data_IF_615781712538
#
_entry.id   IF_615781712538
#
_cell.length_a   1.000
_cell.length_b   1.000
_cell.length_c   1.000
_cell.angle_alpha   90.00
_cell.angle_beta   90.00
_cell.angle_gamma   90.00
#
_symmetry.space_group_name_H-M   'P 1'
#
loop_
_entity.id
_entity.type
_entity.pdbx_description
1 polymer ?
#
# COMPACT_ATOMS: atom_id res chain seq x y z
N UNK A 1 -2.85 24.72 -8.62
CA UNK A 1 -2.56 23.44 -8.66
C UNK A 1 -0.86 23.60 -8.45
N UNK A 2 -0.23 22.91 -7.40
CA UNK A 2 0.89 22.42 -7.00
C UNK A 2 1.53 21.64 -7.94
N UNK A 3 3.29 21.84 -8.34
CA UNK A 3 3.60 21.19 -9.07
C UNK A 3 3.27 19.45 -8.63
N UNK A 4 3.14 18.62 -9.73
CA UNK A 4 3.36 17.25 -9.30
C UNK A 4 5.14 16.92 -9.04
N UNK A 5 4.51 16.13 -8.21
CA UNK A 5 6.31 15.21 -7.90
C UNK A 5 6.34 14.10 -9.47
N UNK A 6 7.62 14.50 -9.61
CA UNK A 6 8.13 13.84 -10.42
C UNK A 6 8.92 12.24 -9.88
N UNK A 7 9.35 11.01 -10.93
CA UNK A 7 9.95 9.93 -10.67
C UNK A 7 10.83 10.49 -9.57
N UNK A 8 12.28 10.94 -9.92
CA UNK A 8 13.45 11.24 -9.43
C UNK A 8 12.65 11.67 -8.10
N UNK A 9 11.88 12.89 -7.89
CA UNK A 9 11.83 13.51 -6.33
C UNK A 9 11.20 12.25 -5.37
N UNK A 10 10.42 11.46 -5.85
CA UNK A 10 10.13 10.00 -4.85
C UNK A 10 10.87 9.31 -4.81
N UNK A 11 12.34 9.15 -5.69
CA UNK A 11 12.89 8.74 -4.82
C UNK A 11 13.95 9.31 -4.19
N UNK A 12 14.59 10.58 -4.08
CA UNK A 12 14.98 11.23 -3.61
C UNK A 12 14.64 11.23 -1.84
N UNK A 13 13.16 11.12 -1.92
CA UNK A 13 12.69 11.77 -1.24
C UNK A 13 12.58 10.42 -0.12
N UNK A 14 12.72 9.50 -0.73
CA UNK A 14 12.47 8.18 0.23
C UNK A 14 13.73 6.79 0.47
N UNK A 15 14.32 7.48 -0.64
CA UNK A 15 15.60 6.47 -0.58
C UNK A 15 16.63 7.24 0.48
N UNK A 16 17.25 6.08 1.02
CA UNK A 16 19.01 6.49 1.22
C UNK A 16 20.00 7.65 0.14
N UNK A 17 20.53 8.53 0.72
CA UNK A 17 20.89 9.31 -0.37
C UNK A 17 22.20 8.74 -1.51
N UNK A 18 21.72 9.38 -2.51
CA UNK A 18 22.79 8.08 -3.24
C UNK A 18 22.85 6.73 -3.53
N UNK A 19 21.79 5.82 -3.02
CA UNK A 19 21.49 4.61 -2.81
C UNK A 19 20.84 3.65 -3.89
N UNK A 20 20.16 5.03 -5.14
CA UNK A 20 19.61 4.40 -5.93
C UNK A 20 20.25 3.94 -6.89
N UNK A 21 19.88 2.23 -7.17
CA UNK A 21 20.77 1.64 -8.78
C UNK A 21 19.34 1.26 -9.46
N UNK A 22 19.75 2.13 -10.57
CA UNK A 22 18.59 1.71 -11.35
C UNK A 22 18.92 0.27 -12.29
N UNK A 23 17.48 -0.26 -12.43
CA UNK A 23 17.43 -1.77 -13.07
C UNK A 23 16.94 -1.54 -14.97
N UNK A 24 16.70 -0.36 -15.00
CA UNK A 24 15.79 0.21 -16.17
C UNK A 24 16.76 -0.25 -17.45
N UNK A 25 16.36 -1.18 -18.28
CA UNK A 25 16.92 -1.37 -19.44
C UNK A 25 16.59 -0.56 -20.41
N UNK A 26 17.05 -0.68 -21.41
CA UNK A 26 16.20 0.15 -22.95
C UNK A 26 14.81 0.04 -23.42
N UNK A 27 13.79 0.65 -23.45
CA UNK A 27 12.89 0.45 -23.53
C UNK A 27 12.13 -1.13 -24.90
N UNK A 28 11.73 -1.56 -24.80
CA UNK A 28 11.03 -2.59 -25.73
C UNK A 28 10.50 -2.05 -26.92
N UNK A 29 10.83 -2.27 -28.26
CA UNK A 29 10.38 -1.51 -28.93
C UNK A 29 9.16 -2.22 -29.74
N UNK A 30 8.00 -1.24 -29.65
CA UNK A 30 6.72 -1.80 -29.77
C UNK A 30 6.34 -1.27 -31.68
N UNK A 31 7.07 -1.17 -32.25
CA UNK A 31 7.38 -0.45 -33.46
C UNK A 31 6.26 0.63 -33.83
N UNK A 32 6.42 1.91 -33.24
CA UNK A 32 5.09 2.91 -33.09
C UNK A 32 5.13 3.32 -34.76
N UNK A 33 3.76 3.81 -34.79
CA UNK A 33 3.27 4.30 -35.96
C UNK A 33 4.51 6.29 -35.69
N UNK A 34 4.46 6.46 -37.27
CA UNK A 34 5.12 7.71 -37.60
C UNK A 34 4.38 9.24 -36.02
N UNK A 35 2.75 8.99 -36.01
CA UNK A 35 2.43 9.57 -35.13
C UNK A 35 3.06 9.36 -33.64
N UNK A 36 3.30 8.21 -33.33
CA UNK A 36 3.38 7.58 -32.00
C UNK A 36 4.90 7.75 -31.26
N UNK A 37 5.50 7.44 -32.66
CA UNK A 37 6.83 7.77 -32.91
C UNK A 37 7.29 9.25 -32.08
N UNK A 38 6.38 10.11 -32.91
CA UNK A 38 6.89 11.81 -32.63
C UNK A 38 5.99 11.62 -30.60
N UNK A 39 5.05 11.25 -30.39
CA UNK A 39 4.37 11.42 -29.28
C UNK A 39 5.72 11.11 -28.15
N UNK A 40 6.31 9.60 -28.45
CA UNK A 40 7.61 9.09 -27.36
C UNK A 40 8.76 10.02 -27.29
N UNK A 41 9.00 10.28 -28.49
CA UNK A 41 9.87 11.59 -28.99
C UNK A 41 9.96 13.03 -27.87
N UNK A 42 8.57 13.69 -27.90
CA UNK A 42 8.21 14.55 -27.29
C UNK A 42 7.80 14.54 -25.50
N UNK A 43 7.79 12.85 -25.69
CA UNK A 43 7.44 12.60 -24.32
C UNK A 43 9.07 13.11 -23.60
N UNK A 44 9.84 12.56 -23.80
CA UNK A 44 11.10 12.37 -23.58
C UNK A 44 12.10 13.72 -23.35
N UNK A 45 11.74 14.36 -24.59
CA UNK A 45 12.13 15.26 -24.25
C UNK A 45 11.46 16.35 -23.07
N UNK A 46 10.81 16.37 -22.84
CA UNK A 46 9.46 17.09 -21.59
C UNK A 46 9.76 16.71 -20.23
N UNK A 47 10.12 14.71 -20.31
CA UNK A 47 10.12 14.40 -19.32
C UNK A 47 11.76 13.71 -18.73
N UNK A 48 12.67 13.98 -19.16
CA UNK A 48 13.90 13.69 -19.25
C UNK A 48 14.20 12.00 -18.84
N UNK A 49 13.22 11.52 -19.16
CA UNK A 49 13.13 10.10 -19.20
C UNK A 49 13.02 9.26 -20.46
N UNK A 50 13.27 7.95 -20.46
CA UNK A 50 12.95 7.04 -21.62
C UNK A 50 11.82 6.18 -21.63
N UNK A 51 11.16 6.22 -20.41
CA UNK A 51 9.89 5.24 -20.55
C UNK A 51 8.79 5.94 -19.19
N UNK A 52 7.80 5.93 -18.74
CA UNK A 52 7.13 6.52 -18.13
C UNK A 52 7.33 6.00 -16.72
N UNK A 53 8.13 4.93 -16.44
CA UNK A 53 8.39 4.11 -15.12
C UNK A 53 9.88 4.31 -15.11
N UNK A 54 10.36 4.76 -13.81
CA UNK A 54 11.81 4.12 -13.22
C UNK A 54 11.55 3.01 -12.26
N UNK A 55 12.46 1.88 -12.66
CA UNK A 55 12.65 0.94 -11.79
C UNK A 55 13.97 0.79 -11.30
N UNK A 56 14.23 0.16 -9.40
CA UNK A 56 15.56 -0.04 -9.16
C UNK A 56 15.88 -0.47 -8.39
N UNK A 57 16.92 -0.22 -7.35
CA UNK A 57 16.73 -0.75 -5.74
C UNK A 57 17.55 0.50 -5.26
N UNK A 58 17.17 0.19 -3.86
CA UNK A 58 17.99 1.69 -3.40
C UNK A 58 18.19 0.27 -1.19
N UNK A 59 18.22 1.90 -0.57
CA UNK A 59 17.87 1.56 0.74
C UNK A 59 17.15 2.30 1.58
N UNK A 60 16.24 1.90 2.20
CA UNK A 60 15.68 2.94 3.52
C UNK A 60 15.93 2.56 5.17
N UNK A 61 16.56 3.96 5.21
CA UNK A 61 17.21 3.24 6.43
C UNK A 61 18.00 2.32 7.00
N UNK A 62 18.84 1.86 5.67
CA UNK A 62 19.72 0.51 5.57
C UNK A 62 19.07 -0.63 5.39
N UNK A 63 17.75 -0.59 4.64
CA UNK A 63 17.43 -1.74 4.31
C UNK A 63 17.28 -1.82 2.94
N UNK A 64 17.46 -2.76 2.06
CA UNK A 64 17.36 -3.07 0.54
C UNK A 64 16.06 -3.20 0.02
N UNK A 65 15.72 -2.48 -0.57
CA UNK A 65 13.76 -2.28 -0.98
C UNK A 65 14.38 -2.25 -3.06
N UNK A 66 13.35 -2.75 -3.34
CA UNK A 66 12.86 -2.22 -4.49
C UNK A 66 11.94 -1.41 -4.86
N UNK A 67 12.05 -0.71 -5.53
CA UNK A 67 10.96 0.26 -5.63
C UNK A 67 10.66 0.72 -7.66
N UNK A 68 9.40 1.04 -7.78
CA UNK A 68 8.78 1.55 -8.42
C UNK A 68 8.27 2.82 -8.69
N UNK A 69 8.73 3.84 -9.69
CA UNK A 69 7.97 5.29 -9.56
C UNK A 69 7.55 5.58 -10.98
N UNK A 70 6.58 6.01 -11.34
CA UNK A 70 5.69 6.31 -12.20
C UNK A 70 6.70 7.85 -12.82
N UNK A 71 6.55 8.04 -13.89
CA UNK A 71 6.88 9.41 -14.28
C UNK A 71 5.44 10.09 -15.18
N UNK A 72 4.67 10.98 -14.78
CA UNK A 72 3.60 11.63 -15.14
C UNK A 72 3.51 12.81 -16.36
N UNK A 73 4.95 12.93 -16.11
CA UNK A 73 5.36 14.27 -17.32
C UNK A 73 5.82 12.81 -18.93
N UNK A 74 5.59 11.80 -18.49
CA UNK A 74 5.90 10.92 -19.77
C UNK A 74 4.85 10.26 -20.33
N UNK A 75 3.95 11.31 -20.99
CA UNK A 75 2.62 10.50 -21.70
C UNK A 75 1.54 10.03 -20.65
N UNK A 76 1.59 11.28 -19.68
CA UNK A 76 0.56 11.28 -18.65
C UNK A 76 0.67 9.86 -17.75
N UNK A 77 1.92 8.81 -17.58
CA UNK A 77 2.68 8.46 -16.79
C UNK A 77 1.56 6.93 -17.23
N UNK A 78 1.23 6.88 -18.79
CA UNK A 78 0.48 5.81 -19.14
C UNK A 78 0.78 4.24 -19.18
N UNK A 79 0.50 3.56 -19.39
CA UNK A 79 1.61 1.97 -19.14
C UNK A 79 1.39 1.33 -20.08
N UNK A 80 2.27 1.74 -21.38
CA UNK A 80 2.63 0.65 -22.41
C UNK A 80 3.13 -0.34 -22.05
N UNK A 81 3.43 -1.43 -23.39
CA UNK A 81 4.25 -2.46 -23.17
C UNK A 81 5.38 -2.30 -22.56
N UNK A 82 6.21 -1.17 -22.74
CA UNK A 82 7.31 -1.53 -22.52
C UNK A 82 7.83 -0.75 -20.93
N UNK A 83 6.55 0.30 -20.72
CA UNK A 83 6.39 0.33 -19.21
C UNK A 83 6.08 -1.05 -18.68
N UNK A 84 5.02 -1.83 -18.86
CA UNK A 84 4.49 -2.92 -18.21
C UNK A 84 6.34 -4.40 -18.28
N UNK A 85 6.90 -4.56 -19.20
CA UNK A 85 7.97 -5.34 -19.48
C UNK A 85 8.66 -4.62 -17.79
N UNK A 86 9.40 -3.26 -17.88
CA UNK A 86 10.07 -2.89 -16.95
C UNK A 86 9.21 -3.60 -15.40
N UNK A 87 7.96 -2.88 -15.17
CA UNK A 87 7.55 -3.54 -13.79
C UNK A 87 7.41 -4.64 -13.73
N UNK A 88 7.28 -5.83 -14.71
CA UNK A 88 7.34 -7.05 -14.52
C UNK A 88 7.93 -7.50 -14.15
N UNK A 89 9.46 -7.00 -15.06
CA UNK A 89 10.84 -7.81 -14.61
C UNK A 89 11.36 -7.30 -12.85
N UNK A 90 11.01 -5.62 -13.52
CA UNK A 90 11.37 -5.54 -11.59
C UNK A 90 11.15 -5.98 -10.24
N UNK A 91 9.68 -6.47 -10.69
CA UNK A 91 8.89 -7.43 -9.37
C UNK A 91 9.17 -9.00 -9.34
N UNK A 92 9.66 -9.52 -10.46
CA UNK A 92 10.03 -10.82 -10.66
C UNK A 92 11.41 -10.88 -10.12
N UNK A 93 12.70 -9.63 -10.39
CA UNK A 93 13.59 -9.54 -9.92
C UNK A 93 13.57 -8.89 -8.21
N UNK A 94 12.72 -8.47 -7.62
CA UNK A 94 12.55 -8.53 -6.40
C UNK A 94 12.47 -9.54 -5.69
N UNK A 95 11.32 -10.47 -6.35
CA UNK A 95 10.82 -11.70 -5.94
C UNK A 95 12.03 -12.75 -5.75
N UNK A 96 12.47 -12.76 -6.74
CA UNK A 96 14.34 -13.55 -6.95
C UNK A 96 14.94 -13.39 -5.87
N UNK A 97 14.96 -12.11 -5.38
CA UNK A 97 16.30 -11.55 -4.71
C UNK A 97 15.23 -11.34 -3.44
N UNK A 98 14.39 -11.60 -2.88
CA UNK A 98 13.56 -11.46 -1.44
C UNK A 98 13.87 -10.06 -1.17
N UNK A 99 13.35 -9.16 -2.09
CA UNK A 99 13.31 -7.88 -1.82
C UNK A 99 12.12 -7.46 -1.45
N UNK A 100 11.67 -6.46 -0.05
CA UNK A 100 10.76 -5.81 -0.17
C UNK A 100 10.12 -4.94 -1.77
N UNK A 101 8.99 -4.65 -1.80
CA UNK A 101 8.27 -4.01 -3.00
C UNK A 101 7.63 -2.47 -2.52
N UNK A 102 7.99 -1.69 -3.55
CA UNK A 102 7.60 -0.13 -2.60
C UNK A 102 7.02 0.40 -4.55
N UNK A 103 5.99 0.82 -4.93
CA UNK A 103 5.66 1.20 -5.74
C UNK A 103 4.86 2.39 -5.97
N UNK A 104 5.31 3.52 -6.21
CA UNK A 104 4.36 4.73 -6.28
C UNK A 104 4.09 5.10 -8.02
N UNK A 105 2.58 4.71 -8.37
CA UNK A 105 1.92 5.04 -9.26
C UNK A 105 1.68 6.57 -9.78
N UNK A 106 1.78 6.80 -10.30
CA UNK A 106 0.77 8.12 -11.34
C UNK A 106 0.58 8.01 -12.71
N UNK A 107 -0.59 7.74 -12.99
CA UNK A 107 -0.81 7.26 -14.52
C UNK A 107 -2.44 7.38 -14.52
N UNK A 108 -2.47 8.23 -15.70
CA UNK A 108 -3.97 8.41 -16.60
C UNK A 108 -4.33 6.66 -16.58
N UNK A 109 -3.60 5.69 -16.61
CA UNK A 109 -3.96 4.70 -17.46
C UNK A 109 -3.48 3.53 -18.13
N UNK A 110 -3.62 2.88 -18.75
CA UNK A 110 -3.00 2.16 -19.94
C UNK A 110 -2.61 3.36 -21.19
N UNK A 111 -2.31 2.63 -22.00
CA UNK A 111 -1.51 3.53 -23.07
C UNK A 111 -2.39 3.07 -24.20
N UNK A 112 -3.44 4.15 -24.91
CA UNK A 112 -4.19 4.30 -25.52
C UNK A 112 -3.85 3.73 -26.57
N UNK A 113 -2.44 4.59 -27.64
CA UNK A 113 -1.78 4.39 -28.77
C UNK A 113 -1.39 2.80 -29.08
N UNK A 114 -1.38 1.96 -27.63
CA UNK A 114 -0.96 0.48 -27.47
C UNK A 114 -1.81 -0.17 -27.48
N UNK A 115 -3.35 0.30 -27.93
CA UNK A 115 -4.56 -0.49 -27.53
C UNK A 115 -4.72 -1.63 -26.76
N UNK A 116 -5.32 -2.80 -26.82
CA UNK A 116 -5.62 -3.66 -26.34
C UNK A 116 -4.42 -4.27 -25.62
N UNK A 117 -3.29 -4.52 -26.38
CA UNK A 117 -2.30 -5.13 -25.83
C UNK A 117 -1.39 -4.26 -24.27
N UNK A 118 -1.88 -3.66 -24.26
CA UNK A 118 -1.63 -2.37 -23.22
C UNK A 118 -2.46 -2.50 -21.83
N UNK A 119 -3.68 -2.79 -21.92
CA UNK A 119 -4.61 -3.51 -21.22
C UNK A 119 -4.67 -4.53 -20.67
N UNK A 120 -4.41 -5.42 -21.54
CA UNK A 120 -3.56 -6.89 -21.19
C UNK A 120 -2.30 -7.12 -20.09
N UNK A 121 -1.81 -6.83 -20.31
CA UNK A 121 -0.28 -6.70 -19.95
C UNK A 121 -1.15 -6.47 -18.74
N UNK A 122 -1.59 -5.39 -18.05
CA UNK A 122 -2.16 -5.00 -16.71
C UNK A 122 -2.47 -6.60 -15.59
N UNK A 123 -2.87 -7.57 -16.97
CA UNK A 123 -2.93 -8.51 -16.13
C UNK A 123 -1.53 -9.57 -15.74
N UNK A 124 -0.57 -9.42 -16.53
CA UNK A 124 0.83 -9.63 -16.44
C UNK A 124 1.36 -9.19 -14.67
N UNK A 125 1.24 -7.74 -14.92
CA UNK A 125 2.14 -7.18 -13.55
C UNK A 125 0.95 -7.43 -12.41
N UNK A 126 -0.17 -7.82 -12.63
CA UNK A 126 -1.36 -8.39 -10.94
C UNK A 126 -0.72 -9.75 -10.67
N UNK A 127 -0.34 -10.53 -11.84
CA UNK A 127 0.06 -11.65 -11.72
C UNK A 127 1.72 -11.70 -11.43
N UNK A 128 2.80 -11.11 -11.28
CA UNK A 128 3.89 -10.78 -11.00
C UNK A 128 3.50 -10.23 -9.56
N UNK A 129 2.78 -9.33 -8.63
CA UNK A 129 2.77 -8.50 -7.53
C UNK A 129 2.04 -9.87 -7.22
N UNK A 130 1.11 -10.95 -7.27
CA UNK A 130 0.57 -11.84 -6.78
C UNK A 130 1.70 -12.97 -6.58
N UNK A 131 2.56 -13.38 -7.53
CA UNK A 131 3.60 -14.28 -7.24
C UNK A 131 4.36 -13.71 -5.85
N UNK A 132 4.80 -12.07 -5.85
CA UNK A 132 5.59 -12.09 -5.28
C UNK A 132 5.12 -11.75 -3.39
N UNK A 133 3.95 -11.51 -3.90
CA UNK A 133 2.93 -11.91 -2.25
C UNK A 133 2.94 -13.23 -1.22
N UNK A 134 2.66 -14.10 -2.61
CA UNK A 134 2.58 -15.51 -2.47
C UNK A 134 4.06 -16.51 -2.18
N UNK A 135 5.19 -15.40 -2.20
CA UNK A 135 6.67 -15.44 -1.83
C UNK A 135 6.83 -14.85 -0.45
N UNK A 136 5.30 -14.25 0.56
CA UNK A 136 5.59 -13.96 1.56
C UNK A 136 6.55 -12.14 1.67
N UNK A 137 6.82 -11.62 0.46
CA UNK A 137 7.31 -10.52 0.11
C UNK A 137 6.59 -9.24 -0.19
N UNK A 138 7.03 -8.01 1.28
CA UNK A 138 6.43 -7.01 1.27
C UNK A 138 5.93 -6.35 -0.15
N UNK A 139 4.53 -5.87 -0.20
CA UNK A 139 4.29 -5.00 -1.09
C UNK A 139 3.73 -3.90 -0.79
N UNK A 140 4.24 -2.61 -0.64
CA UNK A 140 3.66 -1.41 -0.33
C UNK A 140 3.69 -0.48 -1.36
N UNK A 141 2.31 0.18 -1.49
CA UNK A 141 2.02 1.39 -2.55
C UNK A 141 1.58 2.96 -1.83
N UNK A 142 1.85 3.58 -2.49
CA UNK A 142 2.32 5.07 -2.51
C UNK A 142 1.30 5.62 -3.90
N UNK A 143 -0.07 6.27 -3.94
CA UNK A 143 -0.66 6.31 -5.34
C UNK A 143 -0.48 7.97 -4.98
N UNK A 144 0.07 8.52 -6.19
CA UNK A 144 0.04 10.04 -6.60
C UNK A 144 -1.04 10.67 -7.46
N UNK A 145 -0.55 11.68 -7.60
CA UNK A 145 -2.11 12.15 -8.00
C UNK A 145 -1.53 12.38 -9.78
N UNK A 146 -2.55 12.13 -10.84
CA UNK A 146 -3.60 11.02 -10.45
C UNK A 146 -2.91 9.58 -10.67
N UNK A 147 -3.63 8.78 -10.08
CA UNK A 147 -3.87 7.19 -10.47
C UNK A 147 -5.13 6.65 -10.51
N UNK A 148 -5.12 6.52 -11.87
CA UNK A 148 -6.36 6.40 -12.39
C UNK A 148 -6.57 4.69 -13.82
N UNK A 149 -7.73 4.03 -13.89
CA UNK A 149 -7.90 3.23 -15.17
C UNK A 149 -7.34 2.05 -14.52
N UNK A 150 -6.99 1.16 -15.20
CA UNK A 150 -6.21 -0.24 -14.64
C UNK A 150 -4.69 -0.33 -14.02
N UNK A 151 -4.77 0.99 -13.89
CA UNK A 151 -3.39 0.64 -12.75
C UNK A 151 -3.87 1.23 -11.76
N UNK A 152 -5.09 1.74 -11.20
CA UNK A 152 -5.08 1.61 -9.86
C UNK A 152 -5.89 0.09 -9.69
N UNK A 153 -6.85 -0.36 -10.66
CA UNK A 153 -7.75 -1.69 -10.71
C UNK A 153 -6.99 -2.51 -10.44
N UNK A 154 -5.58 -2.41 -10.94
CA UNK A 154 -5.22 -3.99 -10.39
C UNK A 154 -3.47 -3.48 -9.55
N UNK A 155 -2.07 -3.77 -10.54
CA UNK A 155 -1.39 -3.16 -8.99
C UNK A 155 -1.23 -2.05 -8.16
N UNK A 156 -1.60 -1.21 -8.68
CA UNK A 156 -2.06 0.13 -7.54
C UNK A 156 -3.11 -0.46 -6.24
N UNK A 157 -4.13 -1.58 -6.19
CA UNK A 157 -4.67 -1.80 -4.86
C UNK A 157 -4.36 -3.06 -4.20
N UNK A 158 -3.33 -3.56 -4.89
CA UNK A 158 -3.27 -5.18 -4.15
C UNK A 158 -2.04 -5.12 -3.07
N UNK A 159 -1.56 -4.17 -2.66
CA UNK A 159 -0.60 -4.28 -1.40
C UNK A 159 -0.67 -5.14 -0.35
N UNK A 160 0.05 -5.23 0.17
CA UNK A 160 -0.20 -4.76 1.94
C UNK A 160 -0.58 -3.64 2.78
N UNK A 161 0.56 -2.88 2.31
CA UNK A 161 -0.28 -1.02 2.95
C UNK A 161 -0.14 -0.62 1.53
N UNK A 162 -1.48 0.43 1.09
CA UNK A 162 -1.61 1.24 0.18
C UNK A 162 -2.20 2.70 1.03
N UNK A 163 -1.19 3.85 0.97
CA UNK A 163 -1.07 5.40 0.96
C UNK A 163 -1.83 6.15 0.08
N UNK A 164 -1.79 7.26 -0.09
CA UNK A 164 -2.07 8.21 -0.94
C UNK A 164 -1.55 9.60 -0.57
N UNK A 165 -1.41 10.16 -1.55
CA UNK A 165 -0.85 11.84 -2.08
C UNK A 165 -2.26 12.70 -1.32
N UNK A 166 -2.12 13.83 -0.33
CA UNK A 166 -3.27 14.35 -0.43
C UNK A 166 -4.12 14.89 -1.25
N UNK A 167 -4.98 14.66 -1.66
CA UNK A 167 -6.04 15.51 -2.50
C UNK A 167 -5.90 14.93 -4.15
N UNK A 168 -5.28 13.49 -4.05
CA UNK A 168 -5.03 13.03 -5.44
C UNK A 168 -6.17 12.29 -6.02
N UNK A 169 -6.54 12.35 -7.12
CA UNK A 169 -7.43 11.99 -7.55
C UNK A 169 -7.09 10.57 -7.90
N UNK A 170 -8.22 9.21 -7.72
CA UNK A 170 -7.80 8.33 -7.07
C UNK A 170 -9.16 7.52 -7.96
N UNK A 171 -8.98 6.65 -8.82
CA UNK A 171 -10.07 5.54 -9.01
C UNK A 171 -10.26 5.07 -10.40
N UNK A 172 -10.91 4.36 -10.76
CA UNK A 172 -10.78 3.19 -12.36
C UNK A 172 -11.60 3.92 -13.20
N UNK A 173 -12.60 5.25 -12.96
CA UNK A 173 -13.26 5.36 -13.93
C UNK A 173 -12.52 7.02 -14.17
N UNK A 174 -11.89 7.55 -15.27
CA UNK A 174 -11.15 8.85 -15.25
C UNK A 174 -12.61 9.58 -15.32
N UNK A 175 -12.50 10.96 -14.84
CA UNK A 175 -13.16 11.83 -15.14
C UNK A 175 -13.81 12.66 -16.54
N UNK A 176 -12.94 12.61 -17.42
CA UNK A 176 -13.16 12.46 -18.81
C UNK A 176 -13.84 11.40 -19.45
N UNK A 177 -13.58 9.97 -18.89
CA UNK A 177 -14.12 8.98 -19.76
C UNK A 177 -15.26 8.72 -19.11
N UNK A 178 -15.82 9.28 -17.98
CA UNK A 178 -17.18 9.49 -17.50
C UNK A 178 -17.62 10.21 -17.85
N UNK A 179 -17.47 11.74 -18.10
CA UNK A 179 -18.27 12.57 -18.83
C UNK A 179 -18.64 12.13 -20.32
N UNK A 180 -17.83 11.79 -20.99
CA UNK A 180 -18.10 11.50 -22.16
C UNK A 180 -18.98 9.99 -22.57
N UNK A 181 -19.37 9.05 -21.13
CA UNK A 181 -20.16 8.07 -21.60
C UNK A 181 -21.74 8.23 -20.79
N UNK A 182 -21.62 9.73 -19.96
CA UNK A 182 -22.90 9.80 -19.32
C UNK A 182 -23.26 11.16 -19.54
N UNK A 183 -22.83 11.64 -20.53
CA UNK A 183 -22.78 13.45 -20.80
C UNK A 183 -23.03 14.31 -18.92
N UNK A 184 -22.59 13.99 -18.21
CA UNK A 184 -22.46 14.81 -16.90
C UNK A 184 -20.71 14.59 -16.89
N UNK A 185 -20.52 15.66 -15.77
CA UNK A 185 -19.21 16.07 -14.65
C UNK A 185 -19.36 14.95 -13.85
N UNK A 186 -18.19 14.37 -13.20
CA UNK A 186 -17.99 13.56 -12.59
C UNK A 186 -18.31 14.37 -10.98
N UNK A 187 -19.02 13.25 -10.23
CA UNK A 187 -19.32 14.00 -8.74
C UNK A 187 -18.07 14.50 -8.02
N UNK A 188 -17.76 15.68 -8.14
CA UNK A 188 -17.11 15.91 -6.79
C UNK A 188 -16.78 15.20 -5.32
N UNK A 189 -15.68 14.99 -5.30
CA UNK A 189 -14.72 14.68 -4.03
C UNK A 189 -15.38 12.98 -3.81
N UNK A 190 -15.64 12.27 -4.84
CA UNK A 190 -15.90 10.48 -4.94
C UNK A 190 -14.33 9.96 -4.83
N UNK A 191 -14.00 10.25 -6.16
CA UNK A 191 -12.13 9.94 -6.40
C UNK A 191 -11.37 10.38 -6.01
N UNK A 192 -11.70 10.86 -4.49
CA UNK A 192 -10.44 11.65 -3.64
C UNK A 192 -9.30 10.61 -3.16
N UNK A 193 -8.39 11.11 -2.17
CA UNK A 193 -7.78 10.34 -1.73
C UNK A 193 -8.54 10.10 -0.49
N UNK A 194 -8.88 11.32 0.27
CA UNK A 194 -9.72 10.94 1.82
C UNK A 194 -10.90 10.43 1.79
N UNK A 195 -11.85 10.89 0.56
CA UNK A 195 -13.04 9.91 0.10
C UNK A 195 -12.40 8.48 0.40
N UNK A 196 -11.71 8.34 -0.67
CA UNK A 196 -10.92 6.33 -0.51
C UNK A 196 -10.67 6.35 1.30
N UNK A 197 -9.73 6.22 1.69
CA UNK A 197 -9.33 6.25 3.23
C UNK A 197 -10.80 6.66 4.44
N UNK A 198 -11.62 7.40 4.00
CA UNK A 198 -12.92 7.33 4.61
C UNK A 198 -13.68 5.93 4.44
N UNK A 199 -13.86 5.37 3.04
CA UNK A 199 -14.22 4.19 2.96
C UNK A 199 -13.42 3.04 2.93
N UNK A 200 -12.52 2.93 3.80
CA UNK A 200 -11.85 2.32 3.89
C UNK A 200 -11.03 1.29 2.50
N UNK A 201 -11.01 2.07 1.58
CA UNK A 201 -10.27 1.46 0.11
C UNK A 201 -8.65 1.53 0.66
N UNK A 202 -8.04 2.82 1.24
CA UNK A 202 -6.72 2.56 1.30
C UNK A 202 -6.15 2.78 2.63
N UNK A 203 -4.96 2.92 3.48
CA UNK A 203 -4.83 2.73 4.56
C UNK A 203 -4.35 4.28 4.99
N UNK A 204 -4.54 5.09 4.23
CA UNK A 204 -4.08 6.67 5.07
C UNK A 204 -3.50 7.56 4.02
N UNK A 205 -3.71 8.60 4.01
CA UNK A 205 -3.24 9.98 3.55
C UNK A 205 -2.54 10.31 4.15
N UNK A 206 -1.27 10.63 2.95
CA UNK A 206 0.37 11.16 3.73
C UNK A 206 1.11 11.77 2.90
N UNK A 207 1.39 13.40 3.30
CA UNK A 207 2.30 14.23 2.29
C UNK A 207 3.28 13.19 2.06
N UNK A 208 4.39 13.51 1.29
CA UNK A 208 5.38 13.38 0.25
C UNK A 208 6.21 13.35 1.19
N UNK A 209 6.66 14.25 2.09
CA UNK A 209 7.85 14.75 2.91
C UNK A 209 7.46 13.55 4.47
N UNK A 210 6.54 13.23 4.42
CA UNK A 210 6.21 12.38 5.78
C UNK A 210 5.83 10.72 5.44
N UNK A 211 6.62 10.44 3.76
CA UNK A 211 6.16 9.00 3.21
C UNK A 211 7.57 7.96 3.74
N UNK A 212 9.02 8.85 3.60
CA UNK A 212 9.82 7.97 4.14
C UNK A 212 9.57 7.90 5.31
N UNK A 213 9.29 8.32 6.36
CA UNK A 213 8.46 7.73 7.55
C UNK A 213 7.97 6.78 8.09
N UNK A 214 6.66 7.15 7.50
CA UNK A 214 5.74 5.73 7.18
C UNK A 214 6.88 4.28 6.58
N UNK A 215 7.24 4.56 5.64
CA UNK A 215 7.56 3.62 5.03
C UNK A 215 8.65 2.96 6.32
N UNK A 216 9.90 3.61 6.79
CA UNK A 216 10.83 2.78 7.69
C UNK A 216 10.09 2.23 8.86
N UNK A 217 8.82 2.80 9.53
CA UNK A 217 8.41 2.18 10.25
C UNK A 217 7.70 0.71 10.04
N UNK A 218 6.69 0.79 8.79
CA UNK A 218 6.54 -0.68 8.13
C UNK A 218 7.43 -1.31 7.44
N UNK A 219 8.29 -0.83 6.96
CA UNK A 219 9.56 -1.81 7.18
C UNK A 219 10.31 -2.59 8.37
N UNK A 220 10.52 -1.90 9.10
CA UNK A 220 11.14 -2.11 10.92
C UNK A 220 10.08 -3.51 11.51
N UNK A 221 8.50 -3.04 10.69
CA UNK A 221 7.34 -4.40 11.48
C UNK A 221 7.72 -5.34 10.35
N UNK A 222 7.80 -5.20 8.76
CA UNK A 222 7.78 -6.35 8.09
C UNK A 222 9.10 -7.14 7.36
N UNK A 223 10.29 -6.71 7.77
CA UNK A 223 11.58 -7.12 7.15
C UNK A 223 11.94 -7.13 8.35
N UNK A 224 12.18 -6.26 9.54
CA UNK A 224 12.79 -6.58 10.87
C UNK A 224 12.84 -8.12 11.26
N UNK A 225 14.05 -8.77 11.55
CA UNK A 225 13.90 -9.99 11.95
C UNK A 225 13.17 -9.82 13.73
N UNK A 226 12.12 -10.83 13.70
CA UNK A 226 11.53 -10.48 15.28
C UNK A 226 12.37 -11.36 16.17
N UNK A 227 12.33 -10.86 17.24
CA UNK A 227 13.39 -10.99 18.43
C UNK A 227 11.92 -11.99 19.47
N UNK A 228 12.28 -13.26 19.54
CA UNK A 228 11.52 -13.61 20.69
C UNK A 228 12.03 -13.85 21.93
N UNK A 229 11.36 -12.66 22.92
CA UNK A 229 11.94 -12.96 24.08
C UNK A 229 11.73 -14.31 24.72
N UNK A 230 12.44 -14.51 25.40
CA UNK A 230 13.13 -15.70 26.47
C UNK A 230 11.66 -15.74 27.14
N UNK A 231 10.50 -16.53 26.81
CA UNK A 231 9.47 -16.47 27.45
C UNK A 231 9.39 -17.34 28.75
N UNK A 232 10.43 -17.37 29.99
CA UNK A 232 9.73 -17.55 31.01
C UNK A 232 8.77 -17.71 31.67
N UNK A 233 7.65 -18.71 31.18
CA UNK A 233 6.82 -18.64 31.92
C UNK A 233 6.73 -18.99 33.57
N UNK A 234 6.53 -18.05 34.12
CA UNK A 234 6.39 -18.15 35.51
C UNK A 234 5.09 -19.31 35.85
N UNK A 235 5.85 -20.43 35.96
CA UNK A 235 4.63 -21.34 36.31
C UNK A 235 4.31 -21.32 37.73
N UNK A 236 4.83 -20.64 38.40
CA UNK A 236 4.36 -20.70 40.14
C UNK A 236 3.80 -19.82 39.91
N UNK A 237 3.06 -18.97 39.27
CA UNK A 237 1.43 -17.67 39.33
C UNK A 237 0.44 -19.19 39.63
N UNK A 238 0.33 -19.47 41.21
CA UNK A 238 -1.04 -20.05 41.20
C UNK A 238 -2.30 -19.09 40.37
N UNK A 239 -2.83 -19.56 39.59
CA UNK A 239 -4.26 -18.88 39.61
C UNK A 239 -5.13 -19.18 40.16
N UNK A 240 -5.44 -17.61 40.65
CA UNK A 240 -6.78 -18.26 42.15
C UNK A 240 -7.80 -18.81 42.01
N UNK A 241 -8.68 -19.23 42.40
CA UNK A 241 -9.65 -20.20 41.80
C UNK A 241 -10.84 -19.10 41.96
N UNK A 242 -11.55 -18.72 40.96
CA UNK A 242 -12.20 -17.78 40.60
C UNK A 242 -13.72 -18.33 39.74
N UNK A 243 -14.84 -18.09 40.51
CA UNK A 243 -16.11 -18.20 39.52
C UNK A 243 -15.69 -17.55 38.11
N UNK A 244 -16.76 -18.94 36.91
CA UNK A 244 -16.22 -18.17 35.61
C UNK A 244 -17.10 -16.65 35.44
N UNK A 245 -18.30 -16.73 36.74
CA UNK A 245 -18.71 -15.61 36.51
C UNK A 245 -18.07 -13.95 37.11
N UNK A 246 -17.12 -14.20 37.91
CA UNK A 246 -16.53 -13.59 37.99
C UNK A 246 -15.47 -12.95 37.22
N UNK A 247 -14.76 -13.84 36.08
CA UNK A 247 -13.95 -13.21 35.60
C UNK A 247 -14.73 -13.18 34.11
N UNK A 248 -15.93 -13.60 33.66
CA UNK A 248 -17.05 -12.40 32.79
C UNK A 248 -16.95 -11.04 33.27
N UNK A 249 -17.37 -10.79 34.56
CA UNK A 249 -17.69 -9.23 35.37
C UNK A 249 -16.19 -8.83 35.39
N UNK A 250 -14.67 -9.17 35.57
CA UNK A 250 -13.91 -8.66 35.39
C UNK A 250 -12.99 -8.20 34.02
N UNK A 251 -14.06 -8.86 32.65
CA UNK A 251 -13.19 -8.60 31.64
C UNK A 251 -14.36 -7.77 31.04
N UNK A 252 -15.67 -7.48 31.75
CA UNK A 252 -16.09 -6.01 31.15
C UNK A 252 -15.94 -4.99 32.14
N UNK A 253 -15.48 -4.75 32.71
CA UNK A 253 -14.62 -3.60 33.58
C UNK A 253 -14.57 -2.14 32.73
N UNK A 254 -14.68 -1.31 32.86
CA UNK A 254 -14.47 -0.07 32.02
C UNK A 254 -13.16 0.64 32.22
N UNK A 255 -12.01 0.09 33.17
CA UNK A 255 -10.99 0.50 33.79
C UNK A 255 -9.82 -0.58 32.96
N UNK A 256 -10.19 -2.07 32.20
CA UNK A 256 -9.46 -2.65 31.37
C UNK A 256 -8.74 -2.36 30.71
N UNK A 257 -7.36 -2.26 30.39
CA UNK A 257 -6.98 -1.78 28.89
C UNK A 257 -7.46 -2.34 27.68
N UNK A 258 -7.10 -1.69 26.68
CA UNK A 258 -8.09 -1.89 25.51
C UNK A 258 -6.85 -1.96 24.45
N UNK A 259 -7.30 -2.08 23.29
CA UNK A 259 -6.30 -2.22 22.29
C UNK A 259 -5.36 -1.06 22.16
N UNK A 260 -5.85 0.68 22.08
CA UNK A 260 -4.92 1.71 21.92
C UNK A 260 -4.42 1.50 22.99
N UNK A 261 -4.34 1.39 24.75
CA UNK A 261 -3.51 1.29 25.68
C UNK A 261 -2.09 0.20 25.35
N UNK A 262 -2.90 -1.25 25.12
CA UNK A 262 -1.71 -2.16 24.51
C UNK A 262 -0.72 -1.41 23.59
N UNK A 263 -1.13 -0.51 22.25
CA UNK A 263 -0.17 0.13 21.39
C UNK A 263 0.41 1.40 22.22
N UNK A 264 -0.18 1.92 23.01
CA UNK A 264 0.61 3.14 23.32
C UNK A 264 1.75 2.50 24.28
N UNK A 265 1.49 1.95 25.06
CA UNK A 265 2.61 1.19 26.17
C UNK A 265 3.49 0.35 25.78
N UNK A 266 2.95 -0.67 24.53
CA UNK A 266 3.79 -1.75 24.24
C UNK A 266 4.46 -2.08 23.23
N UNK A 267 3.80 -1.20 21.95
CA UNK A 267 4.42 -1.14 20.60
C UNK A 267 5.40 -0.13 20.50
N UNK A 268 6.48 -0.48 20.15
CA UNK A 268 7.67 0.13 19.43
C UNK A 268 7.44 0.69 18.00
N UNK A 269 6.68 0.12 17.21
CA UNK A 269 6.31 0.97 16.20
C UNK A 269 5.14 0.19 15.78
N UNK A 270 4.43 1.27 14.95
CA UNK A 270 2.37 1.09 15.14
C UNK A 270 2.34 1.51 12.98
N UNK A 271 2.03 1.31 12.57
CA UNK A 271 1.25 1.05 11.26
C UNK A 271 -0.28 1.01 11.59
N UNK A 272 -1.11 1.97 11.11
CA UNK A 272 -2.42 1.99 11.21
C UNK A 272 -2.68 1.20 10.20
N UNK A 273 -3.85 0.10 9.69
CA UNK A 273 -4.78 0.23 8.75
C UNK A 273 -5.78 0.35 8.74
N UNK A 274 -6.33 0.62 7.36
CA UNK A 274 -7.97 1.12 7.59
C UNK A 274 -8.56 0.47 6.57
N UNK A 275 -10.03 0.35 7.41
CA UNK A 275 -10.89 -0.70 6.37
C UNK A 275 -11.00 -2.19 6.01
N UNK A 276 -11.69 -2.54 4.82
CA UNK A 276 -11.47 -3.79 4.41
C UNK A 276 -10.41 -3.61 3.07
N UNK A 277 -9.87 -2.41 2.76
CA UNK A 277 -9.27 -2.52 1.27
C UNK A 277 -10.13 -2.16 0.09
N UNK A 278 -11.55 -2.63 0.22
CA UNK A 278 -12.85 -2.57 -0.26
C UNK A 278 -13.60 -1.78 -0.33
N UNK A 279 -13.55 -0.94 0.27
CA UNK A 279 -14.56 0.04 0.15
C UNK A 279 -15.73 -0.05 1.77
N UNK A 280 -15.24 -0.76 2.80
CA UNK A 280 -16.17 -0.88 3.52
C UNK A 280 -15.29 -0.47 4.92
N UNK A 281 -15.61 -0.05 5.96
CA UNK A 281 -14.71 0.30 7.04
C UNK A 281 -16.40 0.48 8.18
N UNK A 282 -15.27 -0.24 9.52
CA UNK A 282 -15.95 -0.61 10.72
C UNK A 282 -15.06 0.54 11.85
N UNK A 283 -15.55 1.59 12.46
CA UNK A 283 -14.99 2.31 13.41
C UNK A 283 -14.92 1.62 14.72
N UNK A 284 -15.49 0.32 14.96
CA UNK A 284 -15.79 0.13 16.42
C UNK A 284 -14.46 -1.11 16.83
N UNK A 285 -13.44 -1.04 15.21
CA UNK A 285 -12.38 -1.84 15.49
C UNK A 285 -11.01 -1.02 15.16
N UNK A 286 -9.89 -1.94 15.50
CA UNK A 286 -8.27 -1.09 15.10
C UNK A 286 -7.63 -2.37 14.41
N UNK A 287 -7.15 -1.97 13.25
CA UNK A 287 -6.59 -2.56 12.91
C UNK A 287 -4.83 -2.60 12.29
N UNK A 288 -4.29 -3.21 12.85
CA UNK A 288 -2.49 -2.27 12.19
C UNK A 288 -1.45 -3.52 12.32
N UNK A 289 -0.57 -2.83 11.79
CA UNK A 289 1.10 -3.54 11.99
C UNK A 289 1.58 -3.11 12.74
N UNK A 290 2.07 -3.80 14.06
CA UNK A 290 2.68 -3.34 14.85
C UNK A 290 4.37 -4.23 15.19
N UNK A 291 4.88 -3.86 16.35
CA UNK A 291 6.45 -4.47 16.87
C UNK A 291 5.96 -4.30 18.44
N UNK A 292 5.84 -5.33 18.99
CA UNK A 292 5.55 -5.26 20.55
C UNK A 292 6.61 -6.38 21.05
N UNK A 293 7.22 -5.66 21.93
CA UNK A 293 8.54 -5.79 22.92
C UNK A 293 9.19 -6.92 21.55
N UNK A 294 9.68 -6.04 20.48
CA UNK A 294 10.29 -6.64 19.21
C UNK A 294 10.07 -7.68 18.15
N UNK A 295 8.79 -8.41 19.00
CA UNK A 295 7.47 -9.14 18.05
C UNK A 295 7.21 -8.64 16.67
N UNK A 296 6.83 -8.60 16.13
CA UNK A 296 6.30 -7.99 14.68
C UNK A 296 5.04 -8.97 14.67
N UNK A 297 3.64 -8.01 14.54
CA UNK A 297 2.50 -8.79 14.96
C UNK A 297 1.24 -7.96 13.53
N UNK A 298 0.72 -8.58 13.54
CA UNK A 298 -0.63 -7.79 13.22
C UNK A 298 -1.60 -7.98 13.87
N UNK A 299 -2.08 -6.59 14.39
CA UNK A 299 -2.78 -6.67 15.88
C UNK A 299 -4.46 -6.05 15.73
N UNK A 300 -5.03 -6.58 15.64
CA UNK A 300 -6.48 -6.37 14.97
C UNK A 300 -7.46 -7.01 16.80
N UNK A 301 -8.57 -5.42 17.30
CA UNK A 301 -9.06 -6.08 18.16
C UNK A 301 -9.93 -4.52 18.68
N UNK A 302 -10.99 -4.92 19.35
CA UNK A 302 -12.11 -4.32 19.57
C UNK A 302 -11.75 -2.83 20.42
N UNK A 303 -12.13 -1.47 19.46
CA UNK A 303 -11.58 -0.22 19.92
C UNK A 303 -12.59 0.16 20.83
N UNK A 304 -12.38 0.42 22.40
CA UNK A 304 -13.45 0.57 23.28
C UNK A 304 -13.94 2.00 23.42
N UNK A 305 -12.75 2.45 23.04
CA UNK A 305 -12.97 4.36 22.77
C UNK A 305 -13.65 4.77 22.23
N UNK A 306 -13.95 3.77 20.87
CA UNK A 306 -15.16 4.69 19.97
C UNK A 306 -16.36 4.16 20.28
N UNK A 307 -16.73 2.59 20.95
CA UNK A 307 -17.86 2.18 20.87
C UNK A 307 -18.78 3.01 22.09
N UNK A 308 -19.57 3.74 21.48
CA UNK A 308 -20.81 4.11 22.07
C UNK A 308 -21.70 3.23 22.53
N UNK A 309 -22.31 2.79 23.57
CA UNK A 309 -23.50 1.54 24.01
C UNK A 309 -23.98 0.85 22.65
N UNK A 310 -24.47 1.56 21.10
CA UNK A 310 -24.96 1.13 20.65
C UNK A 310 -24.13 0.90 19.52
N UNK A 311 -22.90 1.07 19.31
CA UNK A 311 -21.88 1.13 18.34
C UNK A 311 -21.50 -1.19 18.18
N UNK A 312 -22.22 -1.93 17.92
CA UNK A 312 -21.69 -3.63 17.88
C UNK A 312 -20.58 -3.36 16.51
N UNK A 313 -20.17 -4.50 16.55
CA UNK A 313 -19.15 -4.57 15.39
C UNK A 313 -20.23 -5.11 14.46
N UNK A 314 -19.83 -4.41 13.17
CA UNK A 314 -20.77 -4.90 12.16
C UNK A 314 -20.13 -5.95 11.14
N UNK A 315 -20.65 -6.15 9.77
CA UNK A 315 -20.66 -6.86 8.97
C UNK A 315 -18.79 -6.50 8.48
N UNK A 316 -18.80 -5.00 8.05
CA UNK A 316 -17.57 -4.56 7.86
C UNK A 316 -16.14 -4.71 9.13
N UNK A 317 -16.41 -5.09 10.18
CA UNK A 317 -15.38 -5.41 11.52
C UNK A 317 -15.14 -7.00 10.77
N UNK A 318 -15.94 -7.70 10.70
CA UNK A 318 -15.47 -9.23 10.27
C UNK A 318 -14.84 -9.22 8.82
N UNK A 319 -15.15 -8.17 7.98
CA UNK A 319 -14.37 -8.79 6.47
C UNK A 319 -12.78 -7.81 6.50
N UNK A 320 -12.75 -6.67 7.63
CA UNK A 320 -11.33 -6.02 8.58
C UNK A 320 -10.61 -6.89 8.99
N UNK A 321 -11.13 -8.24 10.25
CA UNK A 321 -10.71 -9.32 10.59
C UNK A 321 -9.88 -10.26 9.48
N UNK A 322 -10.61 -10.72 8.50
CA UNK A 322 -10.40 -11.48 7.14
C UNK A 322 -9.33 -11.14 6.61
N UNK A 323 -9.03 -9.69 6.48
CA UNK A 323 -8.15 -8.95 6.03
C UNK A 323 -6.54 -9.09 7.29
N UNK A 324 -7.06 -9.03 8.19
CA UNK A 324 -5.78 -9.10 9.29
C UNK A 324 -5.51 -10.50 8.99
N UNK A 325 -6.09 -11.29 9.50
CA UNK A 325 -5.90 -12.50 9.01
C UNK A 325 -4.76 -13.15 7.96
N UNK A 326 -5.57 -12.97 6.80
CA UNK A 326 -4.50 -12.69 5.23
C UNK A 326 -3.12 -12.22 5.12
N UNK A 327 -3.32 -11.15 5.98
CA UNK A 327 -2.06 -10.15 6.39
C UNK A 327 -0.75 -11.03 6.89
N UNK A 328 -1.67 -11.45 7.82
CA UNK A 328 -0.84 -12.24 9.10
C UNK A 328 -0.10 -13.45 8.32
N UNK A 329 -0.79 -13.73 7.22
CA UNK A 329 -0.37 -15.15 6.51
C UNK A 329 0.68 -14.75 4.94
N UNK A 330 -0.14 -13.80 4.58
CA UNK A 330 1.26 -13.43 3.56
C UNK A 330 2.43 -13.25 3.72
N UNK A 331 2.68 -12.42 5.13
CA UNK A 331 3.52 -11.60 5.97
C UNK A 331 4.63 -12.74 6.94
N UNK A 332 3.94 -13.45 7.05
CA UNK A 332 3.87 -14.84 8.17
C UNK A 332 4.53 -14.17 9.48
N UNK A 333 4.15 -13.67 9.77
CA UNK A 333 3.87 -12.73 11.35
C UNK A 333 2.44 -13.16 12.09
N UNK A 334 2.85 -13.26 13.64
CA UNK A 334 1.35 -13.52 13.90
C UNK A 334 0.33 -12.42 14.23
N UNK A 335 -0.48 -13.13 14.52
CA UNK A 335 -2.01 -12.72 14.56
C UNK A 335 -2.46 -12.31 15.90
N UNK A 336 -2.08 -10.94 16.79
CA UNK A 336 -2.90 -10.85 17.47
C UNK A 336 -3.86 -10.14 17.78
N UNK A 337 -4.99 -10.73 18.72
CA UNK A 337 -6.15 -10.60 18.48
C UNK A 337 -6.46 -9.65 20.18
N UNK A 338 -7.20 -8.36 20.41
CA UNK A 338 -7.33 -7.91 21.64
C UNK A 338 -9.05 -7.77 22.21
#
# INVERSE_FOLDING_TARGET
MSPRTSAAEILDSVLDGGSFVSWDSEPVDVHPNDSYEQDLAKAREKSGVDESVLTGEGTIDGRRVVIIACEFAFLAGSIGVAAAERITSAIERATAEGLPLIASPTSGGTRMQEGTLAFVLMVKIASAVTAHKAAHLPYLVYLRNPTTGGVFASWGSLAHVTVAEPGALIGFLGPRVYQALYDKPFPEGVQTAENLYQHGVIDGVVPVDQLRHLLVRALRVIVDATVWPDLTVDESTEIPEQSAWHSVQSSRRADRPGIRQLIEHAASEHVPLSGTGQGEADTSILLSLCRIRGISCVLFGNDRSSSTATATMGPAALREARRGMRLAEELRIPLVLV
#
